data_IF_654689130295
#
_entry.id   IF_654689130295
#
_cell.length_a   1.000
_cell.length_b   1.000
_cell.length_c   1.000
_cell.angle_alpha   90.00
_cell.angle_beta   90.00
_cell.angle_gamma   90.00
#
_symmetry.space_group_name_H-M   'P 1'
#
loop_
_entity.id
_entity.type
_entity.pdbx_description
1 polymer ?
#
# COMPACT_ATOMS: atom_id res chain seq x y z
N UNK A 1 6.38 -21.71 -6.15
CA UNK A 1 5.98 -20.24 -5.94
C UNK A 1 6.67 -19.54 -5.32
N UNK A 2 7.11 -18.17 -6.14
CA UNK A 2 8.08 -17.58 -5.92
C UNK A 2 7.95 -16.48 -5.00
N UNK A 3 8.85 -15.80 -4.38
CA UNK A 3 8.97 -14.92 -3.16
C UNK A 3 7.98 -13.68 -3.02
N UNK A 4 8.34 -12.87 -4.72
CA UNK A 4 7.57 -11.84 -5.48
C UNK A 4 6.14 -12.22 -5.14
N UNK A 5 5.91 -13.67 -5.44
CA UNK A 5 4.24 -13.24 -5.35
C UNK A 5 3.99 -13.64 -3.72
N UNK A 6 4.45 -14.17 -3.00
CA UNK A 6 4.13 -14.41 -1.15
C UNK A 6 4.53 -12.74 -0.80
N UNK A 7 5.09 -12.39 -1.50
CA UNK A 7 5.27 -10.70 -0.81
C UNK A 7 4.23 -9.76 -1.08
N UNK A 8 3.86 -9.82 -2.69
CA UNK A 8 2.56 -9.49 -2.87
C UNK A 8 1.24 -9.69 -2.51
N UNK A 9 1.36 -10.69 -2.30
CA UNK A 9 -0.24 -11.44 -1.43
C UNK A 9 -0.20 -10.72 0.15
N UNK A 10 0.65 -10.86 1.02
CA UNK A 10 1.07 -10.13 2.30
C UNK A 10 1.09 -9.00 1.98
N UNK A 11 1.46 -7.92 1.30
CA UNK A 11 1.67 -7.12 1.24
C UNK A 11 -0.69 -6.14 0.83
N UNK A 12 -0.88 -6.83 -0.27
CA UNK A 12 -2.15 -6.75 -0.33
C UNK A 12 -3.04 -6.49 0.69
N UNK A 13 -3.21 -7.59 1.23
CA UNK A 13 -3.36 -8.21 2.67
C UNK A 13 -3.73 -6.97 3.97
N UNK A 14 -2.31 -6.97 3.92
CA UNK A 14 -1.85 -6.07 4.93
C UNK A 14 -2.74 -4.51 4.79
N UNK A 15 -2.37 -3.91 3.01
CA UNK A 15 -2.98 -2.61 2.82
C UNK A 15 -4.71 -2.71 2.81
N UNK A 16 -5.46 -3.67 2.59
CA UNK A 16 -6.74 -4.24 2.75
C UNK A 16 -7.15 -3.54 3.58
N UNK A 17 -6.73 -3.62 4.74
CA UNK A 17 -7.39 -3.07 6.50
C UNK A 17 -7.70 -1.93 6.10
N UNK A 18 -6.84 -1.06 5.23
CA UNK A 18 -7.17 0.72 5.97
C UNK A 18 -8.40 0.73 4.62
N UNK A 19 -8.16 0.27 3.19
CA UNK A 19 -9.28 0.57 2.11
C UNK A 19 -9.18 -0.32 1.18
N UNK A 20 -10.10 -0.47 0.12
CA UNK A 20 -9.79 -1.10 -0.96
C UNK A 20 -8.33 -1.03 -1.68
N UNK A 21 -7.86 -1.77 -1.84
CA UNK A 21 -6.63 -2.56 -2.36
C UNK A 21 -6.61 -2.89 -3.54
N UNK A 22 -5.50 -2.44 -4.57
CA UNK A 22 -5.97 -2.76 -6.02
C UNK A 22 -4.28 -2.90 -6.19
N UNK A 23 -3.82 -3.93 -7.28
CA UNK A 23 -3.04 -3.47 -8.24
C UNK A 23 -2.72 -2.76 -9.36
N UNK A 24 -1.77 -1.84 -9.42
CA UNK A 24 -1.83 -1.24 -10.68
C UNK A 24 -1.19 -2.00 -12.30
N UNK A 25 -1.79 -1.90 -12.88
CA UNK A 25 -2.36 -0.94 -13.63
C UNK A 25 -4.28 -1.27 -13.07
N UNK A 26 -5.27 -0.53 -12.91
CA UNK A 26 -6.36 -0.32 -12.35
C UNK A 26 -7.21 -0.23 -13.77
N UNK A 27 -8.16 -1.53 -14.67
CA UNK A 27 -8.19 -1.70 -15.27
C UNK A 27 -10.13 -1.57 -15.18
N UNK A 28 -10.53 -0.63 -15.92
CA UNK A 28 -11.51 -0.10 -16.34
C UNK A 28 -12.62 -1.48 -16.32
N UNK A 29 -12.44 -2.49 -17.16
CA UNK A 29 -13.09 -3.86 -17.28
C UNK A 29 -13.22 -5.19 -15.75
N UNK A 30 -12.43 -4.62 -15.03
CA UNK A 30 -12.37 -4.65 -13.44
C UNK A 30 -13.83 -4.29 -12.97
N UNK A 31 -14.46 -3.32 -13.23
CA UNK A 31 -15.28 -3.17 -12.41
C UNK A 31 -16.96 -2.56 -13.62
N UNK A 32 -17.94 -3.01 -12.65
CA UNK A 32 -19.09 -2.84 -13.74
C UNK A 32 -20.23 -1.91 -12.59
N UNK A 33 -22.00 -1.96 -13.05
CA UNK A 33 -22.97 -1.13 -12.36
C UNK A 33 -22.96 -1.78 -11.30
N UNK A 34 -22.41 -3.69 -10.84
CA UNK A 34 -22.53 -4.24 -9.72
C UNK A 34 -21.59 -4.53 -8.77
N UNK A 35 -20.23 -3.78 -9.33
CA UNK A 35 -19.59 -4.24 -8.55
C UNK A 35 -18.55 -2.76 -8.97
N UNK A 36 -19.25 -1.32 -8.09
CA UNK A 36 -18.76 -0.20 -8.93
C UNK A 36 -16.76 -0.19 -8.07
N UNK A 37 -16.31 0.72 -8.97
CA UNK A 37 -14.87 1.33 -8.76
C UNK A 37 -15.26 1.73 -7.12
N UNK A 38 -14.61 1.83 -6.07
CA UNK A 38 -14.58 2.38 -4.61
C UNK A 38 -14.36 3.75 -4.90
N UNK A 39 -14.78 5.17 -4.16
CA UNK A 39 -14.51 6.06 -4.17
C UNK A 39 -12.99 6.32 -3.66
N UNK A 40 -12.98 5.54 -2.53
CA UNK A 40 -11.52 5.93 -1.69
C UNK A 40 -10.69 4.25 -2.10
N UNK A 41 -9.66 4.50 -2.31
CA UNK A 41 -9.00 3.38 -2.64
C UNK A 41 -7.49 3.11 -2.37
N UNK A 42 -6.87 2.03 -1.98
CA UNK A 42 -5.00 2.81 -2.22
C UNK A 42 -4.60 1.59 -3.77
N UNK A 43 -3.71 2.04 -4.49
CA UNK A 43 -3.17 1.18 -5.42
C UNK A 43 -1.70 1.49 -5.07
N UNK A 44 -1.05 0.22 -5.82
CA UNK A 44 0.06 -0.05 -5.17
C UNK A 44 0.86 -0.78 -6.71
N UNK A 45 2.13 -0.61 -6.99
CA UNK A 45 2.82 -1.83 -8.10
C UNK A 45 4.10 -2.48 -7.16
N UNK A 46 4.15 -3.43 -7.76
CA UNK A 46 5.22 -4.46 -7.57
C UNK A 46 6.52 -3.70 -7.78
N UNK A 47 6.81 -2.90 -7.31
CA UNK A 47 8.44 -2.84 -8.04
C UNK A 47 9.45 -2.92 -6.86
N UNK A 48 9.99 -4.31 -6.76
CA UNK A 48 10.85 -5.28 -6.30
C UNK A 48 12.28 -4.85 -6.66
N UNK A 49 12.97 -4.35 -6.17
CA UNK A 49 15.10 -3.98 -6.50
C UNK A 49 15.34 -5.09 -5.98
N UNK A 50 15.67 -5.68 -4.85
CA UNK A 50 16.21 -6.62 -4.31
C UNK A 50 15.53 -6.88 -2.63
N UNK A 51 15.12 -8.55 -2.30
CA UNK A 51 14.90 -8.77 -1.54
C UNK A 51 15.60 -9.07 -0.51
N UNK A 52 17.04 -9.17 -0.55
CA UNK A 52 18.24 -9.05 0.22
C UNK A 52 18.79 -7.94 0.75
N UNK A 53 18.04 -6.65 1.02
CA UNK A 53 18.36 -5.42 1.16
C UNK A 53 16.61 -5.03 1.56
N UNK A 54 16.55 -4.07 2.17
CA UNK A 54 15.63 -3.26 2.49
C UNK A 54 15.30 -2.42 1.32
N UNK A 55 14.01 -1.88 0.82
CA UNK A 55 13.27 -1.72 -0.66
C UNK A 55 12.40 -0.96 -0.10
N UNK A 56 12.00 0.69 -1.31
CA UNK A 56 11.06 1.30 -0.63
C UNK A 56 9.91 0.88 -1.93
N UNK A 57 8.65 0.71 -0.89
CA UNK A 57 7.38 0.12 -1.37
C UNK A 57 6.65 1.59 -1.77
N UNK A 58 6.45 1.73 -2.63
CA UNK A 58 5.13 3.11 -2.99
C UNK A 58 3.91 2.66 -3.44
N UNK A 59 3.08 3.30 -2.50
CA UNK A 59 1.18 3.24 -2.50
C UNK A 59 0.98 4.75 -2.52
N UNK A 60 -0.39 4.49 -3.39
CA UNK A 60 -0.87 5.72 -3.80
C UNK A 60 -2.32 5.64 -3.18
N UNK A 61 -3.02 6.69 -2.08
CA UNK A 61 -4.38 6.33 -1.79
C UNK A 61 -5.25 7.54 -2.34
N UNK A 62 -5.92 6.99 -2.90
CA UNK A 62 -6.63 8.40 -3.80
C UNK A 62 -8.60 8.12 -2.51
N UNK A 63 -8.91 9.32 -2.54
CA UNK A 63 -10.13 9.90 -1.79
C UNK A 63 -11.38 10.72 -2.40
N UNK A 64 -12.43 10.62 -2.43
CA UNK A 64 -13.31 11.46 -3.27
C UNK A 64 -13.55 12.62 -2.45
N UNK A 65 -13.21 13.82 -2.35
CA UNK A 65 -13.45 14.56 -1.19
C UNK A 65 -12.64 15.87 -2.00
N UNK A 66 -13.69 16.82 -1.41
CA UNK A 66 -12.62 18.15 -1.39
C UNK A 66 -11.86 18.87 -0.29
N UNK A 67 -11.74 18.06 0.66
CA UNK A 67 -11.53 18.34 1.91
C UNK A 67 -10.02 16.90 2.06
N UNK A 68 -9.30 17.55 2.76
CA UNK A 68 -8.09 16.31 2.87
C UNK A 68 -8.54 15.58 4.42
N UNK A 69 -9.90 14.92 4.93
CA UNK A 69 -9.77 14.53 6.55
C UNK A 69 -10.07 12.98 5.67
N UNK A 70 -10.48 12.54 4.66
CA UNK A 70 -10.25 11.41 4.37
C UNK A 70 -8.86 10.72 4.44
N UNK A 71 -8.13 11.67 3.50
CA UNK A 71 -6.76 10.70 3.09
C UNK A 71 -6.25 10.89 4.31
N UNK A 72 -6.24 12.01 5.08
CA UNK A 72 -5.35 11.64 6.37
C UNK A 72 -5.52 10.98 7.46
N UNK A 73 -6.61 10.84 7.34
CA UNK A 73 -7.68 9.47 7.89
C UNK A 73 -7.10 8.23 7.62
N UNK A 74 -6.96 7.34 6.56
CA UNK A 74 -6.12 6.82 6.19
C UNK A 74 -4.44 6.66 6.36
N UNK A 75 -3.84 7.50 5.79
CA UNK A 75 -2.74 7.88 6.29
C UNK A 75 -2.19 7.54 7.86
N UNK A 76 -3.06 8.24 8.42
CA UNK A 76 -2.66 8.31 9.85
C UNK A 76 -2.88 6.86 10.38
N UNK A 77 -4.04 6.04 9.79
CA UNK A 77 -4.15 4.48 10.29
C UNK A 77 -3.34 3.56 9.94
N UNK A 78 -2.38 4.12 8.72
CA UNK A 78 -1.50 3.20 7.93
C UNK A 78 0.29 3.65 9.08
N UNK A 79 0.32 4.58 9.41
CA UNK A 79 1.03 5.50 11.04
C UNK A 79 1.14 4.60 11.93
N UNK A 80 0.00 4.78 12.12
CA UNK A 80 -0.26 4.26 13.72
C UNK A 80 -0.34 2.70 13.59
N UNK A 81 -0.83 1.67 12.73
CA UNK A 81 -0.45 0.09 12.30
C UNK A 81 1.07 0.17 12.50
N UNK A 82 1.85 0.66 11.42
CA UNK A 82 3.41 0.77 11.37
C UNK A 82 4.19 0.71 12.52
N UNK A 83 3.60 2.01 13.80
CA UNK A 83 3.98 2.43 15.22
C UNK A 83 5.52 2.18 14.53
N UNK A 84 6.50 3.12 16.02
CA UNK A 84 7.47 4.39 15.68
C UNK A 84 8.97 3.07 15.12
N UNK A 85 8.70 1.64 16.27
CA UNK A 85 9.87 0.95 15.38
C UNK A 85 9.19 -0.45 14.45
N UNK A 86 8.03 -0.15 13.81
CA UNK A 86 8.14 -1.06 12.72
C UNK A 86 7.11 -1.95 13.16
N UNK A 87 6.92 -2.95 12.23
CA UNK A 87 6.12 -3.86 12.40
C UNK A 87 6.56 -5.37 11.74
N UNK A 88 6.24 -6.41 12.09
CA UNK A 88 7.14 -7.84 11.33
C UNK A 88 5.58 -8.55 11.15
N UNK A 89 5.52 -9.20 9.84
CA UNK A 89 4.24 -10.17 9.53
C UNK A 89 5.03 -11.31 9.07
N UNK A 90 4.66 -12.25 9.56
CA UNK A 90 4.74 -13.52 10.34
C UNK A 90 3.96 -14.15 9.34
N UNK A 91 4.60 -15.35 8.18
CA UNK A 91 4.15 -16.55 7.08
C UNK A 91 4.91 -17.75 7.13
N UNK A 92 4.32 -18.76 6.93
CA UNK A 92 4.66 -19.98 6.59
C UNK A 92 6.14 -19.91 5.75
N UNK A 93 6.38 -19.13 4.62
CA UNK A 93 7.32 -19.04 4.24
C UNK A 93 8.73 -18.31 4.40
N UNK A 94 8.35 -17.47 5.82
CA UNK A 94 9.02 -16.29 6.17
C UNK A 94 8.49 -15.02 6.94
N UNK A 95 8.88 -14.00 6.80
CA UNK A 95 8.07 -12.62 7.13
C UNK A 95 8.43 -11.68 6.46
N UNK A 96 7.89 -10.14 6.66
CA UNK A 96 8.11 -9.05 5.98
C UNK A 96 8.56 -8.00 7.77
N UNK A 97 9.06 -6.92 7.50
CA UNK A 97 9.31 -6.04 8.10
C UNK A 97 8.67 -4.54 7.21
N UNK A 98 7.86 -3.78 8.34
CA UNK A 98 7.53 -2.63 7.14
C UNK A 98 7.90 -1.36 8.20
N UNK A 99 8.49 -0.70 7.79
CA UNK A 99 9.07 0.59 8.98
C UNK A 99 8.68 1.45 7.70
N UNK A 100 8.47 3.17 8.04
CA UNK A 100 7.99 4.14 7.67
C UNK A 100 9.13 4.59 6.85
N UNK A 101 9.15 5.08 5.57
CA UNK A 101 10.10 5.73 4.38
C UNK A 101 10.12 6.80 4.39
N UNK A 102 11.19 7.27 3.98
CA UNK A 102 11.51 8.63 3.96
C UNK A 102 11.58 9.66 2.74
N UNK A 103 10.45 10.08 2.75
CA UNK A 103 9.30 11.09 3.49
C UNK A 103 8.63 10.01 3.27
N UNK A 104 7.65 9.85 4.78
CA UNK A 104 6.63 8.70 4.53
C UNK A 104 5.42 8.91 3.82
N UNK A 105 5.40 9.90 4.13
CA UNK A 105 4.03 10.66 2.95
C UNK A 105 4.30 12.00 2.25
N UNK A 106 3.90 12.18 1.09
CA UNK A 106 3.28 13.06 -0.01
C UNK A 106 2.21 13.31 -0.46
N UNK A 107 2.67 14.52 -0.27
CA UNK A 107 1.04 14.92 -1.53
C UNK A 107 0.87 14.42 -2.79
N UNK A 108 0.10 13.90 -3.55
CA UNK A 108 -0.10 13.45 -5.12
C UNK A 108 -1.08 14.61 -5.59
N UNK A 109 -0.84 15.89 -6.46
CA UNK A 109 -1.47 16.75 -7.06
C UNK A 109 -2.53 15.55 -8.06
N UNK A 110 -3.88 16.12 -8.45
CA UNK A 110 -5.08 15.71 -9.01
C UNK A 110 -5.53 16.90 -9.84
N UNK A 111 -6.01 16.57 -10.99
CA UNK A 111 -6.60 17.34 -11.59
C UNK A 111 -7.91 17.78 -11.40
N UNK A 112 -8.41 16.77 -10.89
CA UNK A 112 -10.11 16.87 -10.55
C UNK A 112 -10.02 17.38 -8.87
N UNK A 113 -10.98 18.04 -8.89
CA UNK A 113 -11.00 18.91 -7.81
C UNK A 113 -11.81 18.59 -6.36
N UNK A 114 -11.80 17.26 -7.14
CA UNK A 114 -13.03 16.30 -6.09
C UNK A 114 -12.13 15.03 -5.46
N UNK A 115 -11.03 14.98 -6.18
CA UNK A 115 -10.53 14.10 -5.35
C UNK A 115 -9.19 14.55 -5.51
N UNK A 116 -8.85 13.48 -3.49
CA UNK A 116 -7.05 14.32 -3.17
C UNK A 116 -6.56 13.19 -2.73
N UNK A 117 -4.98 13.21 -3.04
CA UNK A 117 -4.48 11.74 -3.34
C UNK A 117 -3.28 11.87 -2.61
N UNK A 118 -2.37 11.09 -1.99
CA UNK A 118 -1.23 11.11 -1.61
C UNK A 118 -0.08 9.73 -1.81
N UNK A 119 0.83 9.99 -1.74
CA UNK A 119 1.84 9.24 -1.72
C UNK A 119 2.82 8.78 -0.41
N UNK A 120 2.28 7.29 0.39
CA UNK A 120 2.94 6.83 1.22
C UNK A 120 4.30 5.39 0.77
N UNK A 121 5.34 6.19 1.51
CA UNK A 121 6.30 5.09 1.13
C UNK A 121 6.47 4.27 2.23
N UNK A 122 6.82 2.98 2.35
CA UNK A 122 7.04 1.89 3.04
C UNK A 122 8.17 1.62 3.25
N UNK A 123 9.05 1.37 3.78
CA UNK A 123 10.54 0.66 3.85
C UNK A 123 10.36 -0.84 4.10
N UNK A 124 10.43 -1.76 3.47
CA UNK A 124 10.40 -3.41 3.18
C UNK A 124 11.63 -3.71 3.61
N UNK A 125 11.44 -4.74 4.26
CA UNK A 125 12.53 -6.43 3.96
C UNK A 125 12.18 -7.43 3.74
N UNK A 126 12.45 -8.28 3.07
CA UNK A 126 11.42 -9.86 3.49
C UNK A 126 12.74 -10.83 3.53
N UNK A 127 12.20 -11.25 4.18
CA UNK A 127 13.29 -12.66 4.89
C UNK A 127 12.30 -14.29 4.61
N UNK A 128 13.38 -14.94 3.80
CA UNK A 128 12.64 -16.28 3.27
C UNK A 128 13.30 -16.99 4.56
N UNK A 129 12.33 -17.98 5.13
CA UNK A 129 13.24 -19.06 5.68
C UNK A 129 13.94 -20.16 4.80
N UNK A 130 15.28 -20.84 5.33
CA UNK A 130 15.89 -21.20 4.61
C UNK A 130 15.13 -22.70 4.63
N UNK A 131 14.82 -23.65 3.47
CA UNK A 131 14.35 -24.88 3.74
C UNK A 131 14.82 -26.10 3.61
#
# INVERSE_FOLDING_TARGET
>A
MGLTRDYATTLYEWLSQFAPTFRSPILSTSFDSDNPKPNDYIEYSSDISNFGSEFIQAITIYTQSTGFSKLMDIVDRIEDAIKESGIRIDKDWGYITINKGSPFYQDKPDEDDTIRAGYVNLLIKVYQYNV
#
